data_IF_360408614125
#
_entry.id   IF_360408614125
#
_cell.length_a   1.000
_cell.length_b   1.000
_cell.length_c   1.000
_cell.angle_alpha   90.00
_cell.angle_beta   90.00
_cell.angle_gamma   90.00
#
_symmetry.space_group_name_H-M   'P 1'
#
loop_
_entity.id
_entity.type
_entity.pdbx_description
1 polymer ?
#
# COMPACT_ATOMS: atom_id res chain seq x y z
N UNK A 1 -3.94 2.82 -13.73
CA UNK A 1 -2.34 2.00 -14.37
C UNK A 1 -1.90 1.76 -15.50
N UNK A 2 -0.79 2.18 -15.91
CA UNK A 2 -0.29 1.32 -17.20
C UNK A 2 1.00 1.16 -17.06
N UNK A 3 1.54 1.51 -18.84
CA UNK A 3 2.70 1.38 -19.06
C UNK A 3 3.67 2.04 -19.68
N UNK A 4 4.67 2.79 -18.78
CA UNK A 4 5.42 3.89 -19.90
C UNK A 4 7.16 3.64 -20.09
N UNK A 5 7.18 3.93 -21.64
CA UNK A 5 9.05 4.30 -21.72
C UNK A 5 9.57 5.46 -21.53
N UNK A 6 10.44 5.60 -20.85
CA UNK A 6 10.77 6.81 -20.20
C UNK A 6 12.32 7.03 -21.71
N UNK A 7 12.83 8.05 -21.64
CA UNK A 7 13.84 8.84 -22.08
C UNK A 7 15.13 8.36 -21.16
N UNK A 8 15.23 8.81 -19.73
CA UNK A 8 15.84 8.54 -19.18
C UNK A 8 16.01 7.45 -18.49
N UNK A 9 16.84 6.81 -17.99
CA UNK A 9 16.81 5.54 -17.57
C UNK A 9 16.52 5.34 -16.37
N UNK A 10 15.48 4.77 -15.42
CA UNK A 10 14.96 5.10 -14.11
C UNK A 10 16.13 4.69 -12.62
N UNK A 11 17.26 3.80 -13.21
CA UNK A 11 18.38 3.69 -12.01
C UNK A 11 17.80 2.79 -10.60
N UNK A 12 16.93 2.03 -11.18
CA UNK A 12 16.14 1.08 -10.35
C UNK A 12 15.72 1.77 -8.96
N UNK A 13 15.09 3.11 -9.28
CA UNK A 13 14.44 4.09 -8.14
C UNK A 13 12.67 4.04 -8.42
N UNK A 14 11.95 3.74 -7.40
CA UNK A 14 10.85 4.11 -7.07
C UNK A 14 10.93 5.85 -7.24
N UNK A 15 9.85 5.98 -7.71
CA UNK A 15 9.68 7.45 -7.53
C UNK A 15 7.96 7.66 -7.32
N UNK A 16 7.47 8.63 -6.47
CA UNK A 16 6.42 9.30 -6.07
C UNK A 16 6.10 10.43 -5.84
N UNK A 17 5.22 11.06 -6.71
CA UNK A 17 4.77 12.61 -5.79
C UNK A 17 3.48 12.67 -5.48
N UNK A 18 3.51 13.45 -4.79
CA UNK A 18 1.71 14.19 -3.93
C UNK A 18 1.65 15.59 -4.49
N UNK A 19 0.76 15.65 -5.68
CA UNK A 19 0.23 16.76 -6.04
C UNK A 19 -1.44 17.29 -5.74
N UNK A 20 -1.85 18.00 -6.13
CA UNK A 20 -2.97 18.56 -6.25
C UNK A 20 -4.10 17.57 -6.78
N UNK A 21 -3.50 17.24 -7.95
CA UNK A 21 -3.94 16.31 -9.01
C UNK A 21 -4.05 14.75 -8.79
N UNK A 22 -3.47 14.37 -7.63
CA UNK A 22 -3.57 12.79 -6.78
C UNK A 22 -2.12 12.44 -6.54
N UNK A 23 -1.84 11.31 -6.45
CA UNK A 23 -0.50 10.61 -5.96
C UNK A 23 -0.01 9.77 -7.47
N UNK A 24 1.07 10.40 -7.64
CA UNK A 24 1.54 9.77 -9.38
C UNK A 24 2.57 8.73 -8.42
N UNK A 25 2.98 7.12 -8.50
CA UNK A 25 3.97 6.74 -8.89
C UNK A 25 4.82 6.21 -9.78
N UNK A 26 5.95 6.29 -10.16
CA UNK A 26 6.77 5.72 -11.13
C UNK A 26 7.38 4.34 -10.75
N UNK A 27 7.19 3.11 -11.01
CA UNK A 27 8.00 2.19 -10.40
C UNK A 27 8.86 1.46 -11.63
N UNK A 28 9.98 1.06 -11.26
CA UNK A 28 10.89 0.48 -12.48
C UNK A 28 10.38 -0.49 -12.95
N UNK A 29 10.17 -0.99 -13.89
CA UNK A 29 10.09 -2.25 -14.66
C UNK A 29 11.55 -3.00 -15.09
N UNK A 30 10.94 -4.41 -15.18
CA UNK A 30 12.72 -5.55 -15.66
C UNK A 30 12.73 -4.67 -17.22
N UNK A 31 14.17 -4.74 -17.60
CA UNK A 31 14.30 -4.43 -19.13
C UNK A 31 15.67 -4.02 -19.08
N UNK A 32 16.41 -4.26 -19.82
CA UNK A 32 17.62 -4.12 -20.40
C UNK A 32 18.19 -2.87 -20.62
N UNK A 33 17.58 -1.71 -20.64
CA UNK A 33 17.98 -0.48 -20.87
C UNK A 33 17.37 0.36 -19.55
N UNK A 34 17.01 -0.05 -18.42
CA UNK A 34 15.90 0.35 -17.34
C UNK A 34 15.06 1.67 -17.87
N UNK A 35 14.69 1.74 -18.91
CA UNK A 35 13.79 2.98 -18.97
C UNK A 35 11.90 2.87 -19.79
N UNK A 36 11.89 1.04 -18.50
CA UNK A 36 10.32 0.67 -18.50
C UNK A 36 9.91 1.10 -17.30
N UNK A 37 9.15 1.75 -17.17
CA UNK A 37 7.92 1.91 -15.77
C UNK A 37 6.54 1.39 -15.66
N UNK A 38 6.63 0.97 -14.65
CA UNK A 38 5.05 0.63 -14.07
C UNK A 38 4.21 2.22 -13.72
N UNK A 39 3.07 2.98 -14.24
CA UNK A 39 2.60 4.18 -13.38
C UNK A 39 1.17 3.75 -12.76
N UNK A 40 1.82 4.20 -11.48
CA UNK A 40 0.33 4.51 -10.50
C UNK A 40 -0.09 5.16 -10.09
N UNK A 41 -1.45 5.80 -10.48
CA UNK A 41 -1.80 7.49 -10.61
C UNK A 41 -3.49 7.58 -9.73
N UNK A 42 -3.10 7.62 -8.92
CA UNK A 42 -4.33 7.56 -7.40
C UNK A 42 -4.76 9.25 -7.84
N UNK A 43 -6.09 9.27 -8.49
CA UNK A 43 -6.65 10.29 -8.90
C UNK A 43 -8.28 10.44 -8.06
N UNK A 44 -8.63 11.74 -7.74
CA UNK A 44 -10.05 11.70 -7.17
C UNK A 44 -11.20 10.46 -8.30
N UNK A 45 -12.20 10.05 -7.59
CA UNK A 45 -13.07 9.28 -8.38
C UNK A 45 -13.42 10.12 -9.51
N UNK A 46 -14.08 11.54 -9.58
CA UNK A 46 -14.70 12.41 -10.34
C UNK A 46 -13.72 12.20 -11.45
N UNK A 47 -12.25 12.53 -11.62
CA UNK A 47 -11.36 12.49 -12.41
C UNK A 47 -10.87 11.50 -13.15
N UNK A 48 -11.35 10.27 -12.59
CA UNK A 48 -10.78 8.65 -12.87
C UNK A 48 -11.47 9.02 -14.32
N UNK A 49 -12.33 9.21 -14.56
CA UNK A 49 -13.27 8.79 -16.00
C UNK A 49 -12.58 9.79 -17.26
N UNK A 50 -12.37 10.63 -16.92
CA UNK A 50 -11.68 12.22 -17.82
C UNK A 50 -10.44 11.40 -18.09
N UNK A 51 -9.23 10.89 -17.36
CA UNK A 51 -8.28 10.96 -17.34
C UNK A 51 -8.17 8.90 -18.23
N UNK A 52 -8.86 8.70 -18.08
CA UNK A 52 -9.15 7.18 -18.81
C UNK A 52 -9.09 7.53 -20.11
N UNK A 53 -10.29 8.33 -20.65
CA UNK A 53 -10.77 9.08 -21.62
C UNK A 53 -9.87 9.67 -22.41
N UNK A 54 -8.91 10.33 -22.39
CA UNK A 54 -8.04 11.99 -22.43
C UNK A 54 -7.18 11.25 -23.36
N UNK A 55 -7.09 12.05 -24.23
CA UNK A 55 -5.90 11.65 -25.08
C UNK A 55 -4.43 11.08 -24.75
N UNK A 56 -3.51 10.64 -26.10
CA UNK A 56 -2.98 10.33 -25.01
C UNK A 56 -1.00 11.05 -24.92
N UNK A 57 -1.62 11.88 -25.57
CA UNK A 57 -0.46 13.41 -25.68
C UNK A 57 -1.12 14.11 -23.96
N UNK A 58 -2.04 14.75 -23.93
CA UNK A 58 -2.57 15.33 -22.42
C UNK A 58 -1.99 14.38 -21.47
N UNK A 59 -2.39 13.12 -21.78
CA UNK A 59 -2.49 11.90 -20.60
C UNK A 59 -0.78 12.22 -19.92
N UNK A 60 0.08 11.94 -21.13
CA UNK A 60 1.52 12.16 -20.96
C UNK A 60 2.12 13.37 -20.59
N UNK A 61 1.77 14.42 -21.09
CA UNK A 61 2.02 15.68 -20.45
C UNK A 61 1.75 16.19 -19.27
N UNK A 62 0.13 15.50 -18.73
CA UNK A 62 0.00 15.52 -17.19
C UNK A 62 1.09 15.07 -16.16
N UNK A 63 1.23 13.79 -16.84
CA UNK A 63 2.31 12.80 -15.90
C UNK A 63 3.77 13.41 -16.17
N UNK A 64 3.91 14.15 -17.09
CA UNK A 64 5.27 15.06 -16.90
C UNK A 64 5.58 16.14 -16.38
N UNK A 65 4.45 16.84 -16.49
CA UNK A 65 4.16 17.97 -15.31
C UNK A 65 4.24 17.72 -13.76
N UNK A 66 3.82 17.06 -13.49
CA UNK A 66 3.37 15.82 -12.04
C UNK A 66 5.16 15.67 -12.08
N UNK A 67 5.62 14.73 -12.18
CA UNK A 67 6.81 13.99 -12.49
C UNK A 67 8.22 15.19 -12.60
N UNK A 68 7.90 16.35 -13.00
CA UNK A 68 8.50 17.40 -13.90
C UNK A 68 10.03 16.97 -14.34
N UNK A 69 9.50 16.01 -15.45
CA UNK A 69 10.07 16.21 -16.35
C UNK A 69 11.43 15.01 -16.16
N UNK A 70 11.21 14.45 -14.45
CA UNK A 70 12.62 13.17 -14.06
C UNK A 70 12.91 12.49 -14.52
N UNK A 71 12.40 11.87 -15.70
CA UNK A 71 12.73 10.81 -16.21
C UNK A 71 12.89 11.15 -17.63
N UNK A 72 12.88 12.47 -18.38
CA UNK A 72 12.74 13.13 -19.46
C UNK A 72 11.38 12.60 -20.26
N UNK A 73 11.49 12.29 -22.16
CA UNK A 73 9.93 12.18 -22.48
C UNK A 73 9.48 11.01 -22.01
N UNK A 74 8.15 11.04 -21.76
CA UNK A 74 7.58 9.42 -21.55
C UNK A 74 6.50 9.23 -22.80
N UNK A 75 6.21 8.11 -22.85
CA UNK A 75 6.05 7.08 -23.92
C UNK A 75 4.98 6.36 -23.44
N UNK A 76 3.66 6.40 -23.76
CA UNK A 76 2.51 4.99 -23.52
C UNK A 76 3.10 4.12 -23.95
N UNK A 77 3.13 2.84 -23.19
CA UNK A 77 2.85 1.55 -23.55
C UNK A 77 2.01 0.14 -23.83
N UNK A 78 1.24 1.07 -22.99
CA UNK A 78 0.06 0.03 -23.02
C UNK A 78 -1.24 0.78 -22.74
N UNK A 79 -2.56 -0.31 -22.76
CA UNK A 79 -3.72 0.40 -22.23
C UNK A 79 -3.87 0.71 -20.84
N UNK A 80 -4.58 2.22 -20.59
CA UNK A 80 -4.66 3.11 -19.25
C UNK A 80 -6.08 2.10 -18.75
N UNK A 81 -5.75 1.28 -17.23
CA UNK A 81 -6.67 0.77 -16.57
C UNK A 81 -6.88 1.68 -15.34
N UNK A 82 -8.45 1.48 -15.12
CA UNK A 82 -8.87 2.01 -13.77
C UNK A 82 -9.07 1.25 -12.91
N UNK A 83 -9.59 1.14 -11.60
CA UNK A 83 -10.52 0.91 -10.57
C UNK A 83 -10.77 1.39 -9.50
N UNK A 84 -11.88 1.23 -8.28
CA UNK A 84 -11.61 2.43 -7.36
C UNK A 84 -11.18 2.07 -6.72
N UNK A 85 -10.15 2.80 -5.76
CA UNK A 85 -9.29 2.45 -4.45
C UNK A 85 -10.41 2.68 -3.52
N UNK A 86 -10.66 1.04 -2.51
CA UNK A 86 -11.58 0.94 -1.08
C UNK A 86 -10.63 1.05 -0.16
N UNK A 87 -11.04 1.62 1.00
CA UNK A 87 -10.12 1.24 2.47
C UNK A 87 -11.52 0.28 2.84
N UNK A 88 -10.97 -1.04 3.11
CA UNK A 88 -11.93 -2.00 4.01
C UNK A 88 -11.47 -2.79 5.04
N UNK A 89 -11.68 -2.51 6.22
CA UNK A 89 -11.37 -3.51 7.45
C UNK A 89 -12.53 -4.67 7.97
N UNK A 90 -12.25 -5.82 7.95
CA UNK A 90 -13.38 -6.66 7.73
C UNK A 90 -13.41 -6.15 10.02
N UNK A 91 -14.69 -6.39 10.60
CA UNK A 91 -15.15 -6.26 11.89
C UNK A 91 -14.62 -7.84 12.19
N UNK A 92 -14.50 -8.77 12.09
CA UNK A 92 -14.25 -9.97 12.24
C UNK A 92 -13.39 -10.87 10.92
N UNK A 93 -12.09 -11.22 11.80
CA UNK A 93 -11.26 -11.68 10.70
C UNK A 93 -11.39 -13.47 10.93
N UNK A 94 -12.44 -13.59 12.25
CA UNK A 94 -12.29 -15.78 12.18
C UNK A 94 -13.24 -15.61 12.55
N UNK A 95 -14.01 -16.91 12.40
CA UNK A 95 -15.26 -17.16 13.33
C UNK A 95 -15.54 -18.77 12.77
N UNK A 96 -16.45 -19.76 13.55
CA UNK A 96 -17.03 -20.55 13.13
C UNK A 96 -17.53 -20.79 11.98
N UNK A 97 -17.58 -21.91 11.01
CA UNK A 97 -18.43 -22.26 9.80
C UNK A 97 -19.73 -22.34 10.23
N UNK A 98 -20.76 -21.91 9.65
CA UNK A 98 -22.30 -21.84 9.81
C UNK A 98 -22.65 -23.06 9.93
N UNK A 99 -23.27 -23.59 10.24
CA UNK A 99 -23.91 -25.14 10.16
C UNK A 99 -22.32 -26.61 10.51
N UNK A 100 -21.32 -26.31 10.75
CA UNK A 100 -20.60 -26.72 11.14
C UNK A 100 -20.43 -27.19 12.80
N UNK A 101 -21.86 -28.17 13.36
CA UNK A 101 -21.53 -28.67 14.32
C UNK A 101 -21.00 -29.74 15.34
N UNK A 102 -20.14 -30.42 15.01
CA UNK A 102 -19.00 -31.16 15.38
C UNK A 102 -18.10 -30.88 15.95
N UNK A 103 -18.55 -30.89 17.29
CA UNK A 103 -17.20 -30.59 18.60
C UNK A 103 -16.21 -31.13 18.46
N UNK A 104 -15.86 -32.08 17.84
CA UNK A 104 -14.46 -32.78 17.73
C UNK A 104 -13.51 -32.80 16.76
N UNK A 105 -14.21 -31.95 15.81
CA UNK A 105 -13.18 -31.52 14.81
C UNK A 105 -13.83 -29.95 14.18
N UNK A 106 -13.73 -28.97 15.55
CA UNK A 106 -14.20 -27.60 14.84
C UNK A 106 -13.55 -27.00 13.77
N UNK A 107 -14.61 -26.44 12.55
CA UNK A 107 -14.47 -25.76 11.07
C UNK A 107 -14.39 -24.58 11.70
N UNK A 108 -13.63 -23.97 11.17
CA UNK A 108 -13.63 -22.07 11.57
C UNK A 108 -12.95 -21.67 10.16
N UNK A 109 -13.41 -20.65 9.42
CA UNK A 109 -12.96 -19.65 8.79
C UNK A 109 -12.17 -18.36 9.59
N UNK A 110 -10.80 -18.21 8.34
CA UNK A 110 -10.37 -17.26 8.55
C UNK A 110 -9.60 -16.43 8.09
N UNK A 111 -9.58 -14.93 7.78
CA UNK A 111 -9.05 -13.75 6.53
C UNK A 111 -7.42 -13.26 7.20
N UNK A 112 -7.20 -12.97 6.01
CA UNK A 112 -5.92 -12.81 5.87
C UNK A 112 -5.75 -11.85 4.48
N UNK A 113 -4.80 -11.06 4.77
CA UNK A 113 -4.61 -10.04 3.19
C UNK A 113 -6.26 -9.20 3.07
N UNK A 114 -6.04 -8.71 1.94
CA UNK A 114 -7.03 -8.15 1.36
C UNK A 114 -8.23 -8.24 1.37
N UNK A 115 -8.66 -9.98 2.16
CA UNK A 115 -9.70 -10.14 2.72
C UNK A 115 -10.39 -9.91 4.03
N UNK A 116 -9.20 -9.75 4.74
CA UNK A 116 -9.19 -9.08 6.11
C UNK A 116 -9.18 -7.44 6.27
N UNK A 117 -7.97 -7.06 5.32
CA UNK A 117 -7.95 -5.53 5.29
C UNK A 117 -7.41 -5.00 3.99
N UNK A 118 -8.40 -4.03 3.45
CA UNK A 118 -7.44 -2.90 1.98
C UNK A 118 -7.34 -1.57 2.62
N UNK A 119 -5.82 -1.74 2.85
CA UNK A 119 -4.94 -0.69 3.10
C UNK A 119 -4.74 0.28 1.68
N UNK A 120 -4.86 1.61 2.16
CA UNK A 120 -4.85 2.70 1.17
C UNK A 120 -3.39 2.47 0.26
N UNK A 121 -3.06 2.45 -0.95
CA UNK A 121 -1.51 1.69 -1.42
C UNK A 121 -1.10 2.91 -1.64
N UNK A 122 -0.98 3.91 -0.58
CA UNK A 122 0.16 5.51 -0.57
C UNK A 122 1.79 4.83 -0.46
N UNK A 123 1.72 3.99 0.37
CA UNK A 123 2.80 3.25 0.13
C UNK A 123 3.15 1.58 -0.39
N UNK A 124 2.96 1.27 -1.21
CA UNK A 124 2.34 0.22 -1.71
C UNK A 124 2.99 -1.12 -1.11
N UNK A 125 2.31 -1.32 0.48
CA UNK A 125 2.41 -1.89 1.45
C UNK A 125 1.78 -3.26 2.06
N UNK A 126 0.38 -3.49 0.57
CA UNK A 126 -0.82 -4.22 0.94
C UNK A 126 0.27 -5.58 1.17
N UNK A 127 0.82 -5.78 0.16
CA UNK A 127 0.90 -7.44 -0.06
C UNK A 127 1.92 -7.33 1.06
N UNK A 128 3.04 -6.65 1.71
CA UNK A 128 3.94 -7.12 2.58
C UNK A 128 3.16 -7.04 4.17
N UNK A 129 2.17 -6.10 4.19
CA UNK A 129 1.09 -6.69 5.09
C UNK A 129 0.10 -7.75 5.13
N UNK A 130 -0.21 -8.10 4.09
CA UNK A 130 -0.57 -9.82 4.07
C UNK A 130 0.50 -11.05 4.05
N UNK A 131 1.63 -10.39 3.50
CA UNK A 131 2.36 -11.41 4.35
C UNK A 131 2.85 -11.69 5.68
N UNK A 132 2.64 -10.39 6.23
CA UNK A 132 2.49 -10.81 7.73
C UNK A 132 1.83 -11.02 8.09
N UNK A 133 0.76 -10.95 7.79
CA UNK A 133 -0.38 -11.76 8.14
C UNK A 133 -0.47 -13.14 8.07
N UNK A 134 0.14 -13.71 7.05
CA UNK A 134 0.49 -15.57 6.68
C UNK A 134 1.62 -15.67 7.82
N UNK A 135 2.37 -14.86 7.90
CA UNK A 135 4.16 -15.35 8.42
C UNK A 135 3.05 -15.34 10.25
N UNK A 136 2.62 -14.69 10.54
CA UNK A 136 1.65 -14.72 11.88
C UNK A 136 0.69 -15.74 12.45
N UNK A 137 -0.14 -15.83 11.33
CA UNK A 137 -1.05 -17.28 11.24
C UNK A 137 -0.25 -18.45 11.32
N UNK A 138 0.72 -19.02 10.09
CA UNK A 138 1.89 -19.77 10.53
C UNK A 138 2.23 -19.85 11.24
N UNK A 139 2.98 -18.40 12.37
CA UNK A 139 3.72 -19.12 13.49
C UNK A 139 2.75 -19.57 14.73
N UNK A 140 1.53 -19.06 14.76
CA UNK A 140 0.73 -19.69 16.17
C UNK A 140 -0.14 -20.63 15.40
N UNK A 141 -0.18 -21.12 14.32
CA UNK A 141 -0.44 -22.76 14.24
C UNK A 141 0.52 -23.44 14.22
N UNK A 142 2.01 -23.09 13.71
CA UNK A 142 2.69 -24.47 14.33
C UNK A 142 3.20 -24.43 15.73
N UNK A 143 3.06 -23.26 15.88
CA UNK A 143 2.81 -23.52 17.56
C UNK A 143 2.43 -24.12 18.57
N UNK A 144 1.09 -24.69 17.82
CA UNK A 144 -0.23 -24.95 18.81
C UNK A 144 0.33 -26.37 19.16
N UNK A 145 0.27 -27.46 20.01
CA UNK A 145 -0.02 -28.18 20.48
C UNK A 145 -0.63 -29.47 19.50
N UNK A 146 0.02 -30.36 19.45
CA UNK A 146 -0.66 -31.51 18.22
C UNK A 146 -2.11 -32.01 18.79
N UNK A 147 -2.88 -32.13 19.77
CA UNK A 147 -4.07 -32.15 20.07
C UNK A 147 -5.23 -31.07 20.06
N UNK A 148 -4.47 -30.04 19.45
CA UNK A 148 -5.39 -28.83 19.05
C UNK A 148 -5.68 -28.57 17.52
N UNK A 149 -6.87 -28.47 17.25
CA UNK A 149 -7.41 -28.58 15.92
C UNK A 149 -6.59 -27.30 15.19
N UNK A 150 -6.30 -27.17 14.42
CA UNK A 150 -6.05 -26.11 13.08
C UNK A 150 -7.03 -24.47 12.93
N UNK A 151 -8.38 -25.46 13.26
CA UNK A 151 -9.73 -24.46 13.87
C UNK A 151 -10.58 -23.96 14.75
N UNK A 152 -9.46 -24.32 15.71
CA UNK A 152 -9.50 -23.80 17.29
C UNK A 152 -9.61 -22.48 17.12
N UNK A 153 -10.39 -21.52 17.53
CA UNK A 153 -11.12 -20.30 17.22
C UNK A 153 -10.02 -19.27 18.46
N UNK A 154 -9.72 -19.84 19.56
CA UNK A 154 -9.19 -19.58 20.46
C UNK A 154 -7.46 -18.91 19.83
N UNK A 155 -7.11 -19.90 18.98
CA UNK A 155 -5.90 -19.62 17.75
C UNK A 155 -5.90 -18.65 17.05
N UNK A 156 -6.91 -18.55 16.08
CA UNK A 156 -7.44 -17.63 15.22
C UNK A 156 -7.76 -16.30 15.83
N UNK A 157 -8.80 -16.23 16.91
CA UNK A 157 -8.63 -15.16 17.56
C UNK A 157 -6.93 -14.56 18.37
N UNK A 158 -6.26 -15.25 18.35
CA UNK A 158 -5.28 -14.62 18.85
C UNK A 158 -4.26 -14.08 17.43
N UNK A 159 -4.15 -14.28 16.73
CA UNK A 159 -3.87 -14.12 15.35
C UNK A 159 -4.52 -12.36 14.93
N UNK A 160 -6.32 -12.68 14.88
CA UNK A 160 -6.67 -11.61 15.00
C UNK A 160 -6.20 -10.50 15.43
N UNK A 161 -6.24 -10.53 16.82
CA UNK A 161 -5.85 -9.46 17.71
C UNK A 161 -4.43 -9.10 17.74
N UNK A 162 -3.39 -9.79 17.42
CA UNK A 162 -2.34 -9.62 17.14
C UNK A 162 -1.41 -8.33 15.65
N UNK A 163 -2.56 -9.17 14.86
CA UNK A 163 -2.45 -8.52 13.68
C UNK A 163 -3.33 -7.20 13.53
N UNK A 164 -4.56 -7.27 13.89
CA UNK A 164 -5.23 -6.01 14.65
C UNK A 164 -4.36 -4.92 15.48
N UNK A 165 -3.50 -5.22 16.20
CA UNK A 165 -2.71 -4.52 17.07
C UNK A 165 -1.40 -4.08 16.41
N UNK A 166 -1.03 -4.51 15.72
CA UNK A 166 -0.09 -4.67 14.70
C UNK A 166 0.02 -3.24 13.29
N UNK A 167 -1.64 -3.60 13.12
CA UNK A 167 -2.09 -2.39 11.52
C UNK A 167 -3.01 -1.28 12.55
N UNK A 168 -3.15 -0.81 13.90
CA UNK A 168 -3.62 0.15 14.23
C UNK A 168 -2.72 1.12 14.35
N UNK A 169 -1.37 1.51 14.32
CA UNK A 169 -0.28 2.01 14.49
C UNK A 169 -0.12 2.99 13.07
N UNK A 170 -0.12 1.82 12.22
CA UNK A 170 0.27 1.72 10.53
C UNK A 170 -1.12 3.21 9.80
N UNK A 171 -1.90 2.44 10.61
CA UNK A 171 -3.58 3.09 10.19
C UNK A 171 -3.70 4.43 10.41
N UNK A 172 -3.18 4.98 11.84
CA UNK A 172 -3.17 6.49 12.33
C UNK A 172 -2.12 6.89 11.66
N UNK A 173 -0.85 6.59 11.45
CA UNK A 173 0.27 7.17 10.56
C UNK A 173 -0.48 7.59 9.54
N UNK A 174 -0.97 6.54 8.80
CA UNK A 174 -1.34 7.03 7.35
C UNK A 174 -2.19 8.04 6.98
N UNK A 175 -3.67 8.05 8.26
CA UNK A 175 -4.54 9.34 8.22
C UNK A 175 -3.65 10.30 8.26
N UNK A 176 -2.79 10.46 9.38
CA UNK A 176 -2.23 11.47 9.79
C UNK A 176 -1.85 12.28 8.84
N UNK A 177 -1.07 11.34 7.91
CA UNK A 177 0.08 11.75 6.73
C UNK A 177 -1.07 12.32 5.75
N UNK A 178 -1.91 11.28 5.97
CA UNK A 178 -2.93 12.11 4.47
C UNK A 178 -3.79 13.57 5.02
N UNK A 179 -4.04 13.21 6.13
CA UNK A 179 -4.65 14.46 6.51
C UNK A 179 -3.95 16.05 6.56
N UNK A 180 -2.32 15.54 6.55
CA UNK A 180 -0.98 16.23 6.60
C UNK A 180 -1.23 17.34 4.84
N UNK A 181 -1.03 15.83 4.65
CA UNK A 181 -0.87 16.71 2.52
C UNK A 181 -1.96 17.07 2.13
N UNK A 182 -3.30 16.62 2.60
CA UNK A 182 -4.38 16.87 2.15
C UNK A 182 -4.86 18.39 2.39
N UNK A 183 -4.34 18.72 3.94
CA UNK A 183 -4.62 20.66 3.96
C UNK A 183 -3.87 21.61 3.71
N UNK A 184 -4.51 22.56 2.83
CA UNK A 184 -3.72 23.55 1.91
C UNK A 184 -3.53 24.94 3.04
N UNK A 185 -4.05 24.37 4.48
CA UNK A 185 -3.77 26.10 5.16
C UNK A 185 -2.24 26.17 5.62
N UNK A 186 -1.71 27.78 5.41
CA UNK A 186 -0.72 28.00 5.70
C UNK A 186 0.46 27.74 6.97
N UNK A 187 0.13 27.54 7.79
CA UNK A 187 0.73 26.82 9.14
C UNK A 187 0.92 25.31 9.23
N UNK A 188 0.47 24.53 8.45
CA UNK A 188 0.35 23.48 8.55
C UNK A 188 0.91 23.47 7.00
N UNK A 189 0.98 23.89 6.17
CA UNK A 189 2.34 23.58 4.95
C UNK A 189 3.90 24.05 5.37
N UNK A 190 3.82 24.95 6.29
CA UNK A 190 5.15 25.11 6.84
C UNK A 190 5.56 24.33 8.07
N UNK A 191 4.58 23.56 9.09
CA UNK A 191 4.70 23.00 9.66
C UNK A 191 5.66 21.59 9.13
N UNK A 192 4.76 20.94 8.07
CA UNK A 192 4.85 19.62 7.48
C UNK A 192 6.41 20.34 6.56
N UNK A 193 6.75 21.08 5.96
CA UNK A 193 8.06 21.42 5.44
C UNK A 193 9.01 21.36 6.37
N UNK A 194 9.05 21.71 7.27
CA UNK A 194 10.24 21.82 8.38
C UNK A 194 10.26 20.61 9.08
N UNK A 195 8.71 19.68 9.09
CA UNK A 195 8.69 18.22 10.15
C UNK A 195 9.97 17.35 8.48
N UNK A 196 9.74 17.24 7.40
CA UNK A 196 9.82 17.00 6.08
C UNK A 196 11.85 16.78 6.57
N UNK A 197 12.09 17.79 6.61
CA UNK A 197 13.41 18.55 6.78
C UNK A 197 14.15 18.05 7.12
N UNK A 198 13.59 18.18 9.12
CA UNK A 198 14.21 17.16 9.89
C UNK A 198 14.09 15.96 10.13
N UNK A 199 12.88 15.25 9.45
CA UNK A 199 13.25 13.46 9.51
C UNK A 199 14.37 13.37 8.61
N UNK A 200 14.49 14.25 7.47
CA UNK A 200 15.09 14.07 6.42
C UNK A 200 16.93 13.49 6.81
N UNK A 201 17.01 14.71 7.90
CA UNK A 201 18.46 14.91 8.62
C UNK A 201 18.24 13.99 9.97
N UNK A 202 17.27 13.35 10.26
CA UNK A 202 17.80 12.49 11.18
C UNK A 202 17.81 10.97 11.03
N UNK A 203 18.94 10.83 10.39
CA UNK A 203 19.54 9.61 10.24
C UNK A 203 18.57 8.42 10.82
N UNK A 204 18.33 8.11 12.32
CA UNK A 204 18.25 6.99 12.83
C UNK A 204 17.18 7.39 12.66
N UNK A 205 16.27 7.93 12.92
CA UNK A 205 14.64 8.08 12.28
C UNK A 205 14.13 7.60 11.34
N UNK A 206 14.82 7.62 10.50
CA UNK A 206 14.66 7.54 8.69
C UNK A 206 15.26 6.06 8.75
N UNK A 207 16.33 5.50 8.89
CA UNK A 207 16.43 4.12 9.23
C UNK A 207 15.52 3.27 9.75
N UNK A 208 15.51 3.86 11.16
CA UNK A 208 14.09 2.83 11.73
C UNK A 208 12.66 3.02 11.15
N UNK A 209 12.39 4.32 10.67
CA UNK A 209 10.94 4.39 9.62
C UNK A 209 11.24 2.94 8.12
N UNK A 210 12.50 3.11 7.73
CA UNK A 210 12.56 2.14 6.47
C UNK A 210 12.81 0.88 6.64
N UNK A 211 13.12 0.50 8.15
CA UNK A 211 13.35 -0.64 8.73
C UNK A 211 11.90 -1.78 8.53
N UNK A 212 11.20 -0.74 9.64
CA UNK A 212 9.85 -0.75 9.37
C UNK A 212 9.13 -1.39 8.31
N UNK A 213 9.28 -0.41 7.48
CA UNK A 213 8.29 -0.16 6.35
C UNK A 213 8.87 -1.04 5.58
N UNK A 214 9.95 -1.94 5.91
CA UNK A 214 10.71 -3.19 4.95
C UNK A 214 10.11 -4.32 5.68
N UNK A 215 9.26 -4.36 6.58
CA UNK A 215 9.33 -5.52 7.75
C UNK A 215 10.54 -5.86 8.19
N UNK A 216 11.55 -5.58 8.28
CA UNK A 216 12.86 -5.79 8.49
C UNK A 216 13.18 -6.05 10.12
N UNK A 217 12.18 -5.82 10.79
CA UNK A 217 11.83 -5.50 12.38
C UNK A 217 11.11 -7.15 12.92
N UNK A 218 12.64 -7.82 13.29
CA UNK A 218 11.91 -8.79 14.20
C UNK A 218 12.08 -8.75 15.64
#
# INVERSE_FOLDING_TARGET
>A
ATRLQCELPHGQVARQWFSPQGILALLPLDGADGRSVAVVWSVAQTDAAYWQAADEAEFVQALTDISQGSLGQLTLQGPRMSWPLQQAVAKRWCGPVPGSSDARTPTSWVLAGDAAHTVHPLAGQGLNIGLADVQTLSRILQARGEWRSPGDLKLLRRYERERKAGLAPLGLAMDGLQQLFTRTEAPLQTLRNWGMRNFERSGLLKDWAARQAMGLMR
#
